data_IF_433065155250
#
_entry.id   IF_433065155250
#
_cell.length_a   1.000
_cell.length_b   1.000
_cell.length_c   1.000
_cell.angle_alpha   90.00
_cell.angle_beta   90.00
_cell.angle_gamma   90.00
#
_symmetry.space_group_name_H-M   'P 1'
#
loop_
_entity.id
_entity.type
_entity.pdbx_description
1 polymer ?
#
# COMPACT_ATOMS: atom_id res chain seq x y z
N UNK A 1 0.20 23.85 5.79
CA UNK A 1 -1.04 25.16 5.32
C UNK A 1 -2.28 24.35 5.27
N UNK A 2 -3.27 24.93 6.10
CA UNK A 2 -4.39 24.45 6.39
C UNK A 2 -5.86 24.62 4.76
N UNK A 3 -5.44 24.97 3.97
CA UNK A 3 -5.82 25.41 2.71
C UNK A 3 -5.37 23.82 1.77
N UNK A 4 -5.12 22.75 2.12
CA UNK A 4 -4.60 21.94 1.01
C UNK A 4 -5.19 20.36 1.65
N UNK A 5 -5.92 19.78 0.61
CA UNK A 5 -6.38 18.93 0.70
C UNK A 5 -5.73 17.54 1.38
N UNK A 6 -5.85 16.29 1.62
CA UNK A 6 -5.17 15.20 2.32
C UNK A 6 -4.73 14.41 1.18
N UNK A 7 -5.07 14.44 0.32
CA UNK A 7 -4.53 13.70 -1.31
C UNK A 7 -3.22 14.82 -1.76
N UNK A 8 -3.23 16.04 -1.84
CA UNK A 8 -2.25 16.90 -1.63
C UNK A 8 -1.40 17.10 -1.31
N UNK A 9 -1.75 16.74 0.05
CA UNK A 9 -0.41 16.31 1.11
C UNK A 9 0.34 14.56 0.57
N UNK A 10 -0.34 14.16 0.46
CA UNK A 10 0.35 12.54 0.37
C UNK A 10 0.79 12.73 -0.86
N UNK A 11 0.67 13.47 -1.71
CA UNK A 11 1.22 13.64 -3.36
C UNK A 11 2.54 14.30 -3.37
N UNK A 12 2.73 15.46 -2.24
CA UNK A 12 3.91 16.28 -2.26
C UNK A 12 4.78 15.35 -1.41
N UNK A 13 4.29 15.01 -0.17
CA UNK A 13 5.11 13.86 0.43
C UNK A 13 5.56 12.86 -0.24
N UNK A 14 4.99 12.33 -1.30
CA UNK A 14 5.63 11.44 -2.26
C UNK A 14 6.71 12.04 -2.61
N UNK A 15 6.31 13.13 -3.66
CA UNK A 15 7.35 13.77 -4.40
C UNK A 15 8.47 14.16 -3.67
N UNK A 16 8.63 14.60 -2.34
CA UNK A 16 9.63 14.73 -1.47
C UNK A 16 10.64 13.70 -1.11
N UNK A 17 9.59 12.20 -1.19
CA UNK A 17 10.39 11.12 -0.69
C UNK A 17 10.98 10.81 -1.65
N UNK A 18 10.48 10.51 -3.71
CA UNK A 18 11.29 10.71 -4.09
C UNK A 18 12.53 11.52 -4.66
N UNK A 19 12.40 12.36 -4.45
CA UNK A 19 13.57 13.26 -4.92
C UNK A 19 14.80 12.90 -3.66
N UNK A 20 14.44 12.77 -2.64
CA UNK A 20 15.19 12.65 -1.49
C UNK A 20 16.23 11.07 -1.73
N UNK A 21 15.56 9.98 -2.00
CA UNK A 21 15.93 9.25 -2.17
C UNK A 21 16.69 9.33 -3.43
N UNK A 22 16.15 9.66 -4.64
CA UNK A 22 16.79 9.77 -5.76
C UNK A 22 17.96 10.59 -5.85
N UNK A 23 18.44 11.51 -5.11
CA UNK A 23 19.55 12.46 -4.90
C UNK A 23 20.25 11.79 -3.63
N UNK A 24 20.11 11.13 -2.97
CA UNK A 24 20.70 10.49 -2.10
C UNK A 24 21.73 9.18 -3.14
N UNK A 25 20.95 8.44 -4.05
CA UNK A 25 21.64 7.71 -4.57
C UNK A 25 22.79 8.20 -5.52
N UNK A 26 21.56 9.26 -6.12
CA UNK A 26 23.30 9.78 -6.85
C UNK A 26 24.43 10.33 -6.08
N UNK A 27 24.41 11.18 -4.76
CA UNK A 27 25.37 11.41 -4.49
C UNK A 27 26.33 10.13 -4.08
N UNK A 28 25.90 8.88 -3.58
CA UNK A 28 26.37 7.72 -3.06
C UNK A 28 26.67 6.49 -4.10
N UNK A 29 26.45 7.13 -5.70
CA UNK A 29 26.73 6.42 -6.58
C UNK A 29 26.41 4.64 -6.69
N UNK A 30 25.08 4.78 -6.36
CA UNK A 30 24.18 3.67 -6.42
C UNK A 30 23.32 3.64 -7.66
N UNK A 31 23.69 2.83 -8.59
CA UNK A 31 23.12 2.47 -9.77
C UNK A 31 21.22 2.16 -9.78
N UNK A 32 21.25 1.48 -8.72
CA UNK A 32 19.45 1.20 -8.33
C UNK A 32 19.11 1.14 -6.88
N UNK A 33 18.63 2.47 -6.35
CA UNK A 33 17.91 2.42 -5.03
C UNK A 33 16.63 3.29 -5.29
N UNK A 34 15.67 2.38 -4.59
CA UNK A 34 14.26 2.64 -4.51
C UNK A 34 13.58 1.77 -3.93
N UNK A 35 11.92 2.20 -3.45
CA UNK A 35 10.93 1.37 -2.69
C UNK A 35 10.00 1.84 -2.86
N UNK A 36 8.93 1.06 -2.65
CA UNK A 36 7.02 0.79 -2.89
C UNK A 36 6.81 2.31 -2.04
N UNK A 37 5.97 2.93 -1.84
CA UNK A 37 5.06 3.39 -0.86
C UNK A 37 3.83 3.49 -0.52
N UNK A 38 3.14 2.56 0.18
CA UNK A 38 1.49 2.58 0.49
C UNK A 38 1.22 3.08 1.87
N UNK A 39 -0.12 3.90 2.03
CA UNK A 39 -0.42 4.97 2.65
C UNK A 39 -1.76 5.87 2.69
N UNK A 40 -2.10 5.44 4.15
CA UNK A 40 -2.98 6.07 4.66
C UNK A 40 -3.42 7.37 5.38
N UNK A 41 -3.72 7.99 5.34
CA UNK A 41 -4.24 9.60 6.24
C UNK A 41 -5.82 9.65 6.45
N UNK A 42 -5.87 9.37 7.47
CA UNK A 42 -7.00 9.89 7.94
C UNK A 42 -7.73 11.33 8.32
N UNK A 43 -8.77 11.63 7.86
CA UNK A 43 -9.18 13.23 7.85
C UNK A 43 -10.69 12.80 8.92
N UNK A 44 -11.62 13.68 9.19
CA UNK A 44 -12.50 13.84 9.81
C UNK A 44 -13.69 13.43 9.39
N UNK A 45 -13.73 13.11 8.12
CA UNK A 45 -15.27 11.99 7.53
C UNK A 45 -14.56 11.38 6.10
N UNK A 46 -12.94 11.62 5.90
CA UNK A 46 -12.79 11.17 4.95
C UNK A 46 -11.64 10.28 5.02
N UNK A 47 -11.04 9.56 4.04
CA UNK A 47 -9.36 8.66 4.15
C UNK A 47 -8.86 9.40 2.74
N UNK A 48 -7.56 9.25 3.01
CA UNK A 48 -6.89 9.79 1.44
C UNK A 48 -5.79 8.82 1.28
N UNK A 49 -5.32 8.10 -0.07
CA UNK A 49 -4.96 7.05 0.13
C UNK A 49 -4.01 6.92 -0.93
N UNK A 50 -2.42 7.14 -0.36
CA UNK A 50 -1.36 7.27 -2.04
C UNK A 50 -0.53 5.68 -2.19
N UNK A 51 -0.70 5.15 -3.18
CA UNK A 51 0.52 4.38 -3.22
C UNK A 51 1.32 4.30 -4.59
N UNK A 52 2.53 4.05 -4.30
CA UNK A 52 3.68 3.67 -5.88
C UNK A 52 4.56 2.69 -5.38
N UNK A 53 4.64 1.98 -6.57
CA UNK A 53 5.26 0.28 -6.51
C UNK A 53 3.62 -0.53 -6.53
N UNK A 54 4.21 -1.81 -5.92
CA UNK A 54 3.39 -2.70 -5.77
C UNK A 54 2.63 -3.19 -4.57
N UNK A 55 3.14 -2.25 -3.54
CA UNK A 55 2.47 -2.92 -1.95
C UNK A 55 1.34 -2.07 -2.07
N UNK A 56 0.25 -2.99 -1.84
CA UNK A 56 -1.45 -2.57 -1.55
C UNK A 56 -1.87 -2.10 -0.45
N UNK A 57 -2.69 -1.68 -0.59
CA UNK A 57 -3.94 -1.09 0.87
C UNK A 57 -5.28 -1.91 -0.10
N UNK A 58 -5.92 -2.49 0.96
CA UNK A 58 -7.22 -2.97 1.07
C UNK A 58 -8.15 -2.01 2.15
N UNK A 59 -9.43 -2.63 1.71
CA UNK A 59 -10.70 -1.96 2.65
C UNK A 59 -11.38 -3.06 2.69
N UNK A 60 -11.59 -3.49 4.22
CA UNK A 60 -12.35 -4.99 4.48
C UNK A 60 -14.02 -4.00 5.28
N UNK A 61 -14.83 -4.40 4.40
CA UNK A 61 -16.50 -3.63 5.25
C UNK A 61 -17.30 -4.98 4.98
N UNK A 62 -17.69 -5.21 6.06
CA UNK A 62 -18.71 -6.16 6.03
C UNK A 62 -18.36 -7.78 5.57
N UNK A 63 -17.07 -8.19 5.40
CA UNK A 63 -16.43 -9.24 4.84
C UNK A 63 -16.42 -8.92 3.14
N UNK A 64 -16.74 -8.04 2.59
CA UNK A 64 -16.09 -7.76 1.51
C UNK A 64 -14.88 -7.08 1.29
N UNK A 65 -13.86 -7.92 0.31
CA UNK A 65 -12.80 -6.74 0.26
C UNK A 65 -12.39 -6.07 -0.61
N UNK A 66 -12.16 -4.68 -0.88
CA UNK A 66 -11.49 -3.70 -2.11
C UNK A 66 -10.26 -3.62 -2.29
N UNK A 67 -9.61 -3.39 -3.72
CA UNK A 67 -8.38 -2.89 -3.29
C UNK A 67 -8.54 -1.37 -3.98
N UNK A 68 -7.43 -0.61 -2.65
CA UNK A 68 -7.80 0.62 -2.95
C UNK A 68 -6.63 1.71 -3.41
N UNK A 69 -5.46 0.56 -3.76
CA UNK A 69 -4.41 1.01 -4.36
C UNK A 69 -4.45 0.53 -5.20
N UNK A 70 -3.49 0.84 -6.41
CA UNK A 70 -3.23 0.73 -7.85
C UNK A 70 -1.87 0.03 -8.11
N UNK A 71 -1.48 -0.97 -8.63
CA UNK A 71 -0.54 -2.01 -8.70
C UNK A 71 0.11 -0.98 -9.73
N UNK A 72 1.74 -0.88 -9.82
CA UNK A 72 2.33 0.66 -11.26
C UNK A 72 3.38 -1.21 -11.36
N UNK A 73 3.04 -1.88 -12.13
CA UNK A 73 3.96 -3.04 -12.23
C UNK A 73 3.20 -3.36 -14.05
N UNK A 74 4.20 -4.04 -14.79
CA UNK A 74 3.84 -4.12 -16.22
C UNK A 74 2.44 -5.39 -16.62
N UNK A 75 1.65 -4.50 -17.95
CA UNK A 75 0.98 -5.18 -17.89
C UNK A 75 0.63 -6.77 -18.31
N UNK A 76 -0.34 -7.61 -18.07
CA UNK A 76 -0.24 -9.10 -17.83
C UNK A 76 -0.02 -9.58 -18.99
N UNK A 77 -0.08 -8.85 -20.17
CA UNK A 77 0.52 -9.22 -21.68
C UNK A 77 1.85 -9.41 -21.77
N UNK A 78 2.73 -8.44 -21.04
CA UNK A 78 4.17 -8.33 -20.94
C UNK A 78 5.02 -9.00 -20.14
N UNK A 79 3.72 -9.82 -18.78
CA UNK A 79 4.69 -10.58 -18.22
C UNK A 79 5.35 -11.59 -18.30
N UNK A 80 6.08 -11.72 -19.12
CA UNK A 80 7.65 -12.69 -19.52
C UNK A 80 8.37 -12.57 -18.16
N UNK A 81 8.19 -11.57 -17.42
CA UNK A 81 9.00 -10.85 -16.08
C UNK A 81 8.00 -10.60 -15.27
N UNK A 82 7.87 -11.48 -14.61
CA UNK A 82 7.20 -11.37 -12.89
C UNK A 82 7.77 -10.26 -12.14
N UNK A 83 6.87 -9.38 -11.59
CA UNK A 83 7.29 -8.36 -10.56
C UNK A 83 8.17 -7.12 -11.67
N UNK A 84 8.10 -6.87 -12.17
CA UNK A 84 8.69 -5.60 -12.92
C UNK A 84 7.37 -4.75 -12.46
N UNK A 85 8.47 -3.62 -11.48
CA UNK A 85 7.43 -1.88 -10.95
C UNK A 85 7.78 -1.39 -11.90
N UNK A 86 6.48 -0.65 -12.58
CA UNK A 86 6.75 0.66 -13.38
C UNK A 86 6.73 2.46 -12.68
N UNK A 87 6.64 2.25 -11.32
CA UNK A 87 6.85 3.59 -10.66
C UNK A 87 7.28 2.77 -9.22
N UNK A 88 8.29 3.64 -8.46
CA UNK A 88 8.76 3.26 -7.33
C UNK A 88 9.48 4.99 -6.79
N UNK A 89 9.81 4.66 -5.53
CA UNK A 89 10.49 6.27 -4.77
C UNK A 89 11.68 6.21 -5.14
N UNK A 90 12.41 6.80 -5.80
CA UNK A 90 13.68 7.00 -5.71
C UNK A 90 13.55 6.85 -7.38
N UNK A 91 12.27 7.20 -8.44
CA UNK A 91 12.78 7.87 -9.71
C UNK A 91 13.67 8.39 -10.42
N UNK A 92 14.57 8.74 -11.21
CA UNK A 92 14.98 10.06 -11.65
C UNK A 92 14.30 10.55 -13.18
N UNK A 93 14.30 11.44 -13.04
CA UNK A 93 13.36 12.75 -14.23
C UNK A 93 13.46 11.95 -15.70
N UNK A 94 15.01 11.15 -15.57
CA UNK A 94 14.90 10.24 -17.24
C UNK A 94 14.46 9.42 -17.60
N UNK A 95 13.46 8.75 -16.69
CA UNK A 95 13.09 7.74 -16.56
C UNK A 95 11.35 7.31 -17.05
N UNK A 96 10.58 8.02 -15.70
CA UNK A 96 9.38 8.27 -16.56
C UNK A 96 9.20 9.43 -15.67
N UNK A 97 7.51 10.01 -15.81
CA UNK A 97 7.12 11.02 -14.71
C UNK A 97 6.87 10.50 -13.73
N UNK A 98 7.14 10.62 -12.17
CA UNK A 98 6.71 10.21 -11.12
C UNK A 98 5.41 10.77 -10.91
N UNK A 99 4.75 9.46 -10.92
CA UNK A 99 2.73 9.64 -10.90
C UNK A 99 2.65 8.68 -9.99
N UNK A 100 2.52 9.06 -8.38
CA UNK A 100 1.28 8.37 -7.74
C UNK A 100 0.22 8.33 -7.81
N UNK A 101 -0.51 7.20 -7.50
CA UNK A 101 -1.91 6.70 -7.44
C UNK A 101 -2.16 7.48 -6.47
N UNK A 102 -3.18 8.17 -6.18
CA UNK A 102 -4.10 8.78 -5.10
C UNK A 102 -5.73 8.35 -5.33
N UNK A 103 -5.94 8.05 -3.85
CA UNK A 103 -7.44 8.21 -4.12
C UNK A 103 -8.05 9.08 -2.52
N UNK A 104 -9.33 9.30 -2.74
CA UNK A 104 -10.27 9.33 -1.33
C UNK A 104 -11.49 8.94 -1.34
N UNK A 105 -11.84 8.44 -0.13
CA UNK A 105 -13.21 7.68 -0.05
C UNK A 105 -13.55 8.40 1.45
N UNK A 106 -14.97 8.06 1.48
CA UNK A 106 -15.45 8.22 2.89
C UNK A 106 -15.08 6.87 3.72
N UNK A 107 -14.99 6.77 4.88
CA UNK A 107 -15.31 5.59 5.53
C UNK A 107 -16.19 5.45 6.39
N UNK A 108 -16.04 3.82 7.22
CA UNK A 108 -17.69 3.92 8.19
C UNK A 108 -16.86 3.18 9.26
N UNK A 109 -17.84 3.71 10.89
CA UNK A 109 -17.73 2.39 11.76
C UNK A 109 -17.24 1.30 11.57
N UNK A 110 -16.18 0.17 11.87
CA UNK A 110 -15.97 -0.98 11.88
C UNK A 110 -15.26 -1.73 10.04
N UNK A 111 -14.17 -0.09 9.30
CA UNK A 111 -14.11 -0.46 8.30
C UNK A 111 -13.01 -0.92 8.56
N UNK A 112 -11.83 -1.83 8.56
CA UNK A 112 -10.60 -2.49 8.31
C UNK A 112 -10.11 -2.11 7.15
N UNK A 113 -8.78 -1.63 7.54
CA UNK A 113 -7.85 -1.08 6.32
C UNK A 113 -6.64 -2.33 6.80
N UNK A 114 -6.25 -2.45 5.11
CA UNK A 114 -4.68 -3.64 5.56
C UNK A 114 -3.94 -2.63 4.49
N UNK A 115 -2.53 -2.35 5.15
CA UNK A 115 -1.36 -2.09 4.32
C UNK A 115 -0.22 -3.20 4.42
N UNK A 116 0.13 -3.65 3.18
CA UNK A 116 1.02 -5.05 3.10
C UNK A 116 1.91 -5.15 1.88
N UNK A 117 2.66 -5.45 1.67
CA UNK A 117 3.83 -6.16 0.71
C UNK A 117 3.38 -6.71 0.21
N UNK A 118 3.80 -7.32 -1.30
CA UNK A 118 4.00 -8.02 -2.25
C UNK A 118 4.24 -9.54 -1.55
N UNK A 119 5.08 -9.93 -0.60
CA UNK A 119 4.88 -11.29 -0.10
C UNK A 119 3.69 -11.79 0.59
N UNK A 120 2.98 -10.75 1.09
CA UNK A 120 1.34 -11.31 1.13
C UNK A 120 0.45 -11.51 0.56
N UNK A 121 0.48 -10.71 -1.16
CA UNK A 121 -0.43 -11.29 -1.88
C UNK A 121 -0.32 -11.90 -3.37
N UNK A 122 1.64 -12.50 -3.18
CA UNK A 122 1.78 -13.40 -3.82
C UNK A 122 1.45 -14.64 -2.61
N UNK A 123 1.19 -14.96 -2.76
CA UNK A 123 0.49 -16.40 -1.76
C UNK A 123 -0.76 -16.21 -1.39
N UNK A 124 -1.58 -14.75 -0.82
CA UNK A 124 -2.60 -15.24 -0.77
C UNK A 124 -3.65 -14.39 -1.50
N UNK A 125 -4.71 -14.63 -2.42
CA UNK A 125 -5.72 -14.20 -3.28
C UNK A 125 -6.44 -12.94 -2.28
N UNK A 126 -6.84 -12.28 -2.87
CA UNK A 126 -8.06 -10.89 -2.10
C UNK A 126 -8.78 -11.57 -1.24
N UNK A 127 -9.31 -12.34 -2.15
CA UNK A 127 -10.88 -13.23 -1.86
C UNK A 127 -10.00 -13.82 -0.09
N UNK A 128 -9.38 -14.32 -0.34
CA UNK A 128 -8.38 -14.78 1.61
C UNK A 128 -8.44 -14.10 2.31
N UNK A 129 -7.41 -13.22 2.02
CA UNK A 129 -7.03 -12.05 2.83
C UNK A 129 -8.41 -11.08 3.07
N UNK A 130 -9.10 -11.10 2.46
CA UNK A 130 -10.71 -10.52 3.27
C UNK A 130 -11.20 -11.24 4.11
N UNK A 131 -11.29 -12.86 3.80
CA UNK A 131 -11.78 -13.60 5.07
C UNK A 131 -11.04 -13.22 5.94
N UNK A 132 -10.06 -14.15 6.12
CA UNK A 132 -9.08 -13.80 7.15
C UNK A 132 -8.80 -12.58 8.20
N UNK A 133 -8.99 -11.80 7.19
CA UNK A 133 -9.50 -10.37 8.04
C UNK A 133 -10.78 -10.22 8.66
N UNK A 134 -11.70 -10.88 7.93
CA UNK A 134 -13.05 -10.36 8.69
C UNK A 134 -13.41 -11.13 9.87
N UNK A 135 -12.60 -12.57 9.74
CA UNK A 135 -12.78 -13.61 10.87
C UNK A 135 -12.08 -13.33 12.29
N UNK A 136 -10.80 -12.69 11.65
CA UNK A 136 -10.32 -11.94 13.04
C UNK A 136 -11.10 -11.52 14.07
N UNK A 137 -10.34 -11.22 15.40
CA UNK A 137 -10.59 -11.30 16.80
C UNK A 137 -10.58 -9.54 17.10
N UNK A 138 -9.69 -9.46 16.23
CA UNK A 138 -9.01 -8.16 16.53
C UNK A 138 -8.03 -7.77 15.50
N UNK A 139 -7.03 -6.79 15.15
CA UNK A 139 -6.59 -5.78 13.95
C UNK A 139 -5.20 -6.76 14.47
N UNK A 140 -5.01 -7.40 15.69
CA UNK A 140 -3.23 -7.95 15.82
C UNK A 140 -3.88 -9.02 15.50
N UNK A 141 -4.87 -10.10 15.95
CA UNK A 141 -5.24 -11.54 15.26
C UNK A 141 -5.58 -11.28 13.77
N UNK A 142 -5.80 -10.51 12.89
CA UNK A 142 -5.60 -10.51 11.89
C UNK A 142 -3.83 -10.52 11.12
N UNK A 143 -3.48 -9.26 11.51
CA UNK A 143 -2.46 -8.92 10.98
C UNK A 143 -1.44 -10.77 11.37
N UNK A 144 -1.76 -11.47 12.19
CA UNK A 144 -0.63 -12.58 13.17
C UNK A 144 -1.54 -13.53 12.21
N UNK A 145 -2.70 -13.87 12.10
CA UNK A 145 -2.88 -14.42 11.01
C UNK A 145 -2.63 -14.44 9.78
N UNK A 146 -2.76 -13.13 8.84
CA UNK A 146 -2.39 -13.43 7.59
C UNK A 146 -0.88 -13.35 6.85
N UNK A 147 0.05 -12.91 8.18
CA UNK A 147 1.27 -13.41 8.06
C UNK A 147 1.42 -15.04 8.22
N UNK A 148 1.04 -16.02 8.93
CA UNK A 148 0.97 -16.95 8.95
C UNK A 148 0.82 -17.37 7.61
N UNK A 149 -0.63 -17.32 7.69
CA UNK A 149 -1.21 -18.07 6.26
C UNK A 149 0.05 -17.94 5.27
N UNK A 150 0.34 -16.80 4.72
CA UNK A 150 1.16 -16.71 4.06
C UNK A 150 2.56 -17.46 3.81
N UNK A 151 3.50 -17.16 4.87
CA UNK A 151 4.46 -18.37 5.39
C UNK A 151 4.03 -19.73 5.45
N UNK A 152 2.66 -20.31 5.80
CA UNK A 152 2.38 -21.63 5.59
C UNK A 152 2.46 -22.17 4.02
N UNK A 153 2.09 -21.24 2.99
CA UNK A 153 2.09 -21.38 2.00
C UNK A 153 3.26 -21.24 1.37
N UNK A 154 4.47 -21.39 2.58
CA UNK A 154 5.94 -21.15 1.84
C UNK A 154 6.27 -19.91 0.62
N UNK A 155 6.04 -18.79 1.43
CA UNK A 155 6.81 -17.38 1.35
C UNK A 155 7.92 -17.27 0.45
N UNK A 156 8.36 -16.68 -0.23
CA UNK A 156 9.57 -16.62 -0.15
C UNK A 156 10.67 -15.12 -0.06
N UNK A 157 9.57 -14.30 0.04
CA UNK A 157 9.58 -12.87 0.15
C UNK A 157 9.12 -11.82 1.82
N UNK A 158 9.79 -11.17 2.07
CA UNK A 158 9.87 -10.30 2.95
C UNK A 158 8.00 -10.19 3.52
N UNK A 159 7.66 -10.11 4.41
CA UNK A 159 6.24 -10.17 4.31
C UNK A 159 5.92 -8.84 5.33
N UNK A 160 4.99 -8.08 5.09
CA UNK A 160 4.43 -6.92 6.03
C UNK A 160 3.49 -6.78 5.83
N UNK A 161 2.91 -6.69 7.03
CA UNK A 161 1.26 -6.79 7.30
C UNK A 161 1.08 -5.34 8.31
N UNK A 162 0.00 -4.21 8.23
CA UNK A 162 -0.40 -3.42 9.24
C UNK A 162 -1.84 -3.51 8.71
N UNK A 163 -2.79 -3.46 9.76
CA UNK A 163 -4.12 -4.11 9.89
C UNK A 163 -4.35 -2.60 10.78
N UNK A 164 -5.79 -1.81 10.78
CA UNK A 164 -6.14 -0.96 11.15
C UNK A 164 -7.74 -1.00 11.02
N UNK A 165 -8.51 -1.10 12.63
CA UNK A 165 -9.47 -0.80 12.61
C UNK A 165 -10.18 0.99 12.66
N UNK A 166 -11.12 1.52 12.34
CA UNK A 166 -12.00 2.49 12.37
C UNK A 166 -12.95 2.31 13.41
N UNK A 167 -13.12 2.67 14.24
CA UNK A 167 -13.73 2.84 16.09
C UNK A 167 -14.01 4.41 16.42
N UNK A 168 -15.52 4.54 16.19
CA UNK A 168 -16.10 5.81 16.73
C UNK A 168 -15.92 5.58 18.40
N UNK A 169 -15.02 6.81 18.28
CA UNK A 169 -14.85 7.47 19.59
C UNK A 169 -16.62 7.59 20.69
N UNK A 170 -16.91 6.70 20.97
CA UNK A 170 -17.99 6.80 21.86
C UNK A 170 -17.59 8.17 23.23
N UNK A 171 -18.38 9.21 23.26
CA UNK A 171 -17.65 10.45 24.24
C UNK A 171 -18.83 9.93 25.76
#
# INVERSE_FOLDING_TARGET
DESKSLSEHILECAKEMNNKVHTYAEENQLEHMGTTFAGIVFGKNEISIGNVGDSRIYKVRNGKIEQLSVDHVLPEELKSFKNIITQYVGMGEEEKEFSPALSTEEYCNGDRYIICSDGLTEKLNDEEVGVLCHVAQSVTDASDILVSQALGQESNDNITVIVCELEELTS
#
